data_IF_126809388336
#
_entry.id   IF_126809388336
#
_cell.length_a   1.000
_cell.length_b   1.000
_cell.length_c   1.000
_cell.angle_alpha   90.00
_cell.angle_beta   90.00
_cell.angle_gamma   90.00
#
_symmetry.space_group_name_H-M   'P 1'
#
loop_
_entity.id
_entity.type
_entity.pdbx_description
1 polymer ?
#
# COMPACT_ATOMS: atom_id res chain seq x y z
N UNK A 1 4.88 -12.54 20.21
CA UNK A 1 4.15 -11.33 19.90
C UNK A 1 3.86 -11.96 18.09
N UNK A 2 2.69 -11.47 17.79
CA UNK A 2 2.68 -12.35 16.04
C UNK A 2 2.89 -10.78 15.35
N UNK A 3 3.90 -11.30 14.64
CA UNK A 3 4.24 -10.66 13.54
C UNK A 3 3.13 -10.69 11.89
N UNK A 4 1.85 -10.05 12.60
CA UNK A 4 0.66 -9.62 11.70
C UNK A 4 1.25 -8.53 10.25
N UNK A 5 1.71 -8.92 9.44
CA UNK A 5 2.03 -7.90 8.68
C UNK A 5 0.63 -7.89 7.64
N UNK A 6 0.41 -6.31 8.01
CA UNK A 6 -0.95 -5.79 6.73
C UNK A 6 -0.66 -6.02 5.85
N UNK A 7 0.55 -5.75 4.96
CA UNK A 7 0.57 -5.43 3.59
C UNK A 7 1.83 -6.06 3.19
N UNK A 8 2.18 -6.02 2.18
CA UNK A 8 3.15 -7.00 1.25
C UNK A 8 4.49 -5.97 1.39
N UNK A 9 5.69 -6.58 1.28
CA UNK A 9 6.75 -6.37 1.09
C UNK A 9 6.65 -5.26 -0.83
N UNK A 10 7.23 -4.24 -0.70
CA UNK A 10 7.32 -3.68 -2.14
C UNK A 10 8.54 -4.53 -2.87
N UNK A 11 7.99 -4.52 -4.31
CA UNK A 11 8.92 -5.46 -5.32
C UNK A 11 10.61 -4.98 -5.54
N UNK A 12 11.09 -5.24 -6.10
CA UNK A 12 12.10 -4.79 -6.14
C UNK A 12 11.92 -3.48 -7.40
N UNK A 13 11.19 -4.07 -8.60
CA UNK A 13 10.87 -2.79 -9.38
C UNK A 13 9.69 -1.35 -8.90
N UNK A 14 9.38 -1.68 -7.80
CA UNK A 14 8.64 -0.74 -6.79
C UNK A 14 9.42 0.22 -6.06
N UNK A 15 10.69 -0.63 -5.82
CA UNK A 15 11.65 0.24 -4.84
C UNK A 15 12.31 1.52 -5.56
N UNK A 16 12.68 0.49 -6.53
CA UNK A 16 13.73 1.20 -8.09
C UNK A 16 12.65 2.85 -8.12
N UNK A 17 11.37 2.36 -8.53
CA UNK A 17 10.60 3.65 -8.78
C UNK A 17 10.53 4.42 -7.50
N UNK A 18 10.85 4.18 -6.24
CA UNK A 18 10.94 5.16 -5.05
C UNK A 18 12.14 5.36 -4.41
N UNK A 19 12.99 5.05 -5.10
CA UNK A 19 14.25 5.03 -4.92
C UNK A 19 14.81 6.61 -3.96
N UNK A 20 14.72 7.47 -4.25
CA UNK A 20 14.50 8.62 -3.72
C UNK A 20 13.60 8.59 -2.21
N UNK A 21 12.67 8.65 -1.94
CA UNK A 21 12.11 8.12 -0.81
C UNK A 21 12.23 7.21 0.26
N UNK A 22 13.10 6.12 -0.71
CA UNK A 22 13.43 4.89 0.03
C UNK A 22 15.34 5.60 0.96
N UNK A 23 15.41 6.15 -0.17
CA UNK A 23 16.83 7.05 0.05
C UNK A 23 16.96 8.20 1.68
N UNK A 24 15.14 8.04 1.48
CA UNK A 24 15.17 9.45 2.72
C UNK A 24 14.73 8.76 4.15
N UNK A 25 13.74 7.40 3.77
CA UNK A 25 13.93 6.93 4.82
C UNK A 25 14.86 6.31 5.37
N UNK A 26 15.77 6.14 4.53
CA UNK A 26 17.51 4.85 5.31
C UNK A 26 17.84 6.42 5.89
N UNK A 27 17.75 7.51 5.83
CA UNK A 27 18.68 8.51 6.13
C UNK A 27 17.89 8.99 7.64
N UNK A 28 16.69 8.77 7.51
CA UNK A 28 16.02 8.82 9.02
C UNK A 28 16.65 7.43 9.87
N UNK A 29 16.79 6.58 9.54
CA UNK A 29 17.17 5.78 10.24
C UNK A 29 18.60 5.67 10.72
N UNK A 30 18.78 6.41 10.27
CA UNK A 30 20.72 6.79 10.84
C UNK A 30 21.65 5.96 9.68
N UNK A 31 21.07 5.56 8.75
CA UNK A 31 21.97 4.88 7.56
C UNK A 31 22.34 5.81 6.35
N UNK A 32 23.30 6.21 6.21
CA UNK A 32 24.03 7.00 5.25
C UNK A 32 24.16 5.83 3.76
N UNK A 33 24.37 6.03 2.88
CA UNK A 33 24.77 5.76 1.38
C UNK A 33 25.69 4.41 1.89
N UNK A 34 26.97 4.80 2.14
CA UNK A 34 28.28 3.97 2.48
C UNK A 34 27.85 2.98 3.49
N UNK A 35 27.17 3.40 4.42
CA UNK A 35 26.20 2.44 5.19
C UNK A 35 25.53 1.12 4.82
N UNK A 36 24.12 1.77 3.62
CA UNK A 36 23.75 0.96 3.68
C UNK A 36 24.25 0.21 2.42
N UNK A 37 25.84 0.65 1.66
CA UNK A 37 25.64 -0.34 0.43
C UNK A 37 26.77 -1.60 1.20
N UNK A 38 27.56 -1.13 2.68
CA UNK A 38 27.95 -2.18 3.67
C UNK A 38 26.80 -3.11 3.85
N UNK A 39 25.42 -2.56 4.50
CA UNK A 39 24.47 -3.59 4.85
C UNK A 39 24.01 -4.71 3.90
N UNK A 40 23.92 -3.90 2.65
CA UNK A 40 23.73 -4.67 1.60
C UNK A 40 23.78 -6.12 0.95
N UNK A 41 25.34 -6.22 1.50
CA UNK A 41 26.48 -7.55 1.01
C UNK A 41 26.37 -8.19 2.19
N UNK A 42 26.44 -7.48 3.48
CA UNK A 42 27.23 -8.27 4.76
C UNK A 42 25.49 -8.68 5.94
N UNK A 43 24.77 -8.18 4.99
CA UNK A 43 23.62 -8.07 6.45
C UNK A 43 22.43 -8.47 5.80
N UNK A 44 22.16 -9.66 4.73
CA UNK A 44 20.74 -9.01 3.85
C UNK A 44 19.17 -9.26 5.16
N UNK A 45 19.51 -9.71 5.75
CA UNK A 45 18.44 -10.02 7.20
C UNK A 45 17.94 -8.59 7.46
N UNK A 46 18.97 -7.86 7.88
CA UNK A 46 18.40 -6.30 8.14
C UNK A 46 18.29 -5.72 7.02
N UNK A 47 18.95 -6.29 5.79
CA UNK A 47 17.58 -5.27 4.39
C UNK A 47 16.18 -5.34 4.22
N UNK A 48 16.20 -6.88 4.42
CA UNK A 48 14.75 -7.48 4.92
C UNK A 48 13.81 -6.80 5.44
N UNK A 49 14.43 -6.83 6.60
CA UNK A 49 13.82 -5.81 7.72
C UNK A 49 13.36 -4.65 7.71
N UNK A 50 14.42 -3.76 6.85
CA UNK A 50 14.07 -2.50 6.73
C UNK A 50 13.09 -2.43 5.39
N UNK A 51 13.43 -3.24 4.09
CA UNK A 51 12.13 -3.36 3.04
C UNK A 51 10.71 -3.08 3.61
N UNK A 52 10.97 -4.31 4.48
CA UNK A 52 9.24 -4.31 5.14
C UNK A 52 8.87 -2.75 6.08
N UNK A 53 9.49 -2.84 6.71
CA UNK A 53 9.47 -1.35 7.38
C UNK A 53 9.11 0.05 6.46
N UNK A 54 10.00 0.25 5.61
CA UNK A 54 9.35 1.35 4.42
C UNK A 54 8.14 0.41 4.13
N UNK A 55 8.26 -0.76 3.26
CA UNK A 55 6.68 -1.18 2.63
C UNK A 55 5.33 -0.61 3.22
N UNK A 56 5.56 -0.65 4.83
CA UNK A 56 5.01 -0.85 5.64
C UNK A 56 4.11 0.89 5.80
N UNK A 57 5.01 1.67 5.71
CA UNK A 57 4.65 2.88 6.02
C UNK A 57 4.66 3.28 4.67
N UNK A 58 4.90 2.90 3.43
CA UNK A 58 4.47 3.42 2.10
C UNK A 58 2.88 3.07 1.75
N UNK A 59 2.83 1.95 1.79
CA UNK A 59 1.36 1.87 1.86
C UNK A 59 0.29 2.26 3.09
N UNK A 60 0.69 2.47 4.35
CA UNK A 60 -0.10 3.67 5.17
C UNK A 60 -0.30 4.39 4.93
N UNK A 61 0.54 5.30 4.27
CA UNK A 61 0.93 6.75 4.15
C UNK A 61 -0.25 6.55 2.53
N UNK A 62 -0.27 5.97 2.04
CA UNK A 62 -0.63 5.82 0.57
C UNK A 62 -2.07 5.63 0.67
N UNK A 63 -2.75 4.42 1.51
CA UNK A 63 -4.12 4.05 1.23
C UNK A 63 -4.89 5.09 2.82
N UNK A 64 -4.26 5.81 3.72
CA UNK A 64 -4.92 6.65 4.17
C UNK A 64 -5.43 8.19 3.97
N UNK A 65 -4.49 8.29 3.07
CA UNK A 65 -5.00 9.44 1.69
C UNK A 65 -5.94 9.41 0.93
N UNK A 66 -6.41 7.99 0.61
CA UNK A 66 -7.44 7.84 -0.85
C UNK A 66 -8.51 7.54 -0.05
N UNK A 67 -9.45 7.81 -0.83
CA UNK A 67 -10.86 8.35 -0.96
C UNK A 67 -11.57 7.82 -1.73
N UNK A 68 -10.73 8.24 -3.13
CA UNK A 68 -11.59 7.36 -4.06
C UNK A 68 -10.35 6.58 -4.86
N UNK A 69 -11.49 5.20 -5.33
CA UNK A 69 -10.59 4.27 -6.37
C UNK A 69 -11.46 3.99 -7.63
N UNK A 70 -10.63 3.74 -8.64
CA UNK A 70 -11.21 3.66 -9.91
C UNK A 70 -10.65 2.32 -10.52
N UNK A 71 -11.27 0.94 -10.97
CA UNK A 71 -11.02 -0.25 -11.44
C UNK A 71 -11.31 0.14 -13.20
N UNK A 72 -10.97 -0.48 -14.05
CA UNK A 72 -11.40 -0.78 -14.81
C UNK A 72 -10.73 -2.39 -15.72
N UNK A 73 -12.02 -3.21 -15.71
CA UNK A 73 -11.78 -4.61 -15.89
C UNK A 73 -12.30 -5.38 -16.95
N UNK A 74 -11.96 -5.95 -18.08
CA UNK A 74 -13.02 -6.02 -18.93
C UNK A 74 -14.20 -5.80 -19.90
N UNK A 75 -14.54 -4.18 -19.16
CA UNK A 75 -15.37 -3.34 -19.85
C UNK A 75 -16.49 -3.07 -18.45
N UNK A 76 -15.88 -3.83 -17.44
CA UNK A 76 -16.72 -3.25 -15.70
C UNK A 76 -16.18 -2.20 -15.22
N UNK A 77 -16.61 -1.18 -15.38
CA UNK A 77 -15.82 0.21 -14.50
C UNK A 77 -16.23 -0.15 -12.96
N UNK A 78 -15.67 -0.37 -12.13
CA UNK A 78 -15.08 0.06 -10.72
C UNK A 78 -15.33 1.26 -10.05
N UNK A 79 -16.31 1.60 -8.97
CA UNK A 79 -15.82 2.70 -8.34
C UNK A 79 -15.96 2.72 -7.11
N UNK A 80 -15.32 2.99 -5.90
CA UNK A 80 -14.76 2.77 -4.58
C UNK A 80 -14.73 4.31 -3.89
N UNK A 81 -15.66 4.49 -2.68
CA UNK A 81 -15.70 5.78 -2.05
C UNK A 81 -15.19 5.32 -0.75
N UNK A 82 -14.00 5.50 0.14
CA UNK A 82 -14.09 5.07 1.58
C UNK A 82 -13.82 6.27 2.43
N UNK A 83 -15.12 6.35 3.60
CA UNK A 83 -15.44 7.00 4.35
C UNK A 83 -14.87 6.71 5.89
N UNK A 84 -14.68 6.73 6.75
CA UNK A 84 -13.97 6.46 8.08
C UNK A 84 -14.33 5.15 8.69
N UNK A 85 -15.03 4.52 8.24
CA UNK A 85 -15.71 3.38 8.94
C UNK A 85 -16.77 2.50 7.62
N UNK A 86 -17.16 2.92 6.70
CA UNK A 86 -17.87 2.96 5.80
C UNK A 86 -17.17 2.70 3.87
N UNK A 87 -17.45 1.62 3.43
CA UNK A 87 -17.15 2.03 1.78
C UNK A 87 -18.25 1.58 0.81
N UNK A 88 -18.28 2.38 0.45
CA UNK A 88 -19.44 2.44 -0.80
C UNK A 88 -18.59 2.21 -2.55
N UNK A 89 -19.36 1.14 -3.16
CA UNK A 89 -19.47 0.43 -4.24
C UNK A 89 -20.07 0.65 -5.38
N UNK A 90 -19.83 1.51 -6.40
CA UNK A 90 -20.69 1.52 -7.88
C UNK A 90 -19.64 0.61 -9.18
N UNK A 91 -20.23 -0.70 -9.44
CA UNK A 91 -20.19 -1.04 -10.60
C UNK A 91 -21.21 -0.37 -12.17
N UNK A 92 -20.08 -0.61 -13.02
CA UNK A 92 -21.13 -0.27 -14.52
C UNK A 92 -20.82 -1.33 -15.03
N UNK A 93 -21.56 -2.42 -15.33
CA UNK A 93 -21.26 -3.22 -16.66
C UNK A 93 -21.06 -2.66 -17.49
N UNK A 94 -20.35 -3.89 -19.32
CA UNK A 94 -20.94 -3.20 -20.30
C UNK A 94 -21.83 -2.56 -20.66
N UNK A 95 -23.16 -2.97 -20.66
CA UNK A 95 -24.35 -2.77 -21.12
C UNK A 95 -24.84 -1.25 -19.66
N UNK A 96 -24.14 -0.56 -19.51
CA UNK A 96 -24.49 0.48 -18.70
C UNK A 96 -25.42 0.15 -17.40
N UNK A 97 -25.67 -1.38 -16.76
CA UNK A 97 -26.08 -1.87 -15.33
C UNK A 97 -25.54 -1.28 -14.48
N UNK A 98 -25.97 -0.43 -13.59
CA UNK A 98 -25.31 0.11 -12.13
C UNK A 98 -26.30 -0.97 -11.11
N UNK A 99 -24.26 -1.46 -10.65
CA UNK A 99 -25.03 -2.27 -8.88
C UNK A 99 -24.47 -1.04 -8.17
N UNK A 100 -24.96 -1.40 -7.01
CA UNK A 100 -24.35 -0.28 -5.87
C UNK A 100 -24.29 -1.55 -4.59
N UNK A 101 -23.16 -0.97 -3.92
CA UNK A 101 -22.97 -1.73 -2.66
C UNK A 101 -22.49 -1.02 -1.42
N UNK A 102 -22.48 -1.15 -0.19
CA UNK A 102 -21.82 -0.74 1.36
C UNK A 102 -21.46 -1.46 1.69
N UNK A 103 -20.03 -1.73 2.47
CA UNK A 103 -19.49 -2.61 3.23
C UNK A 103 -19.09 -1.60 4.43
N UNK A 104 -19.00 -2.06 5.78
CA UNK A 104 -18.98 -1.31 7.00
C UNK A 104 -17.44 -2.20 7.85
N UNK A 105 -16.64 -0.93 7.82
CA UNK A 105 -15.72 -1.98 8.68
C UNK A 105 -14.93 -0.90 9.85
N UNK A 106 -14.08 -1.61 11.13
CA UNK A 106 -13.51 -0.70 11.75
C UNK A 106 -12.75 0.52 11.21
N UNK A 107 -13.20 1.38 11.72
CA UNK A 107 -11.78 2.33 11.74
C UNK A 107 -10.11 2.29 11.20
N UNK A 108 -10.01 1.72 12.31
CA UNK A 108 -8.34 0.99 12.42
C UNK A 108 -7.97 0.41 11.46
N UNK A 109 -9.11 -0.27 10.37
CA UNK A 109 -8.94 -1.33 9.38
C UNK A 109 -9.21 -0.37 7.80
N UNK A 110 -9.46 0.96 8.01
CA UNK A 110 -9.81 1.19 6.57
C UNK A 110 -8.62 0.98 5.71
N UNK A 111 -7.21 1.54 5.90
CA UNK A 111 -6.10 1.25 5.23
C UNK A 111 -6.00 -0.11 4.76
N UNK A 112 -6.38 -0.97 5.27
CA UNK A 112 -6.47 -2.35 4.74
C UNK A 112 -7.39 -2.25 3.50
N UNK A 113 -8.55 -2.27 4.34
CA UNK A 113 -9.59 -2.26 3.23
C UNK A 113 -9.44 -1.63 2.01
N UNK A 114 -8.77 -0.89 2.04
CA UNK A 114 -8.11 0.15 0.96
C UNK A 114 -7.17 -0.54 0.21
N UNK A 115 -6.01 -1.44 0.91
CA UNK A 115 -5.41 -2.03 0.26
C UNK A 115 -5.59 -3.04 -0.47
N UNK A 116 -6.62 -4.23 -0.50
CA UNK A 116 -6.85 -5.11 -0.55
C UNK A 116 -7.96 -4.72 -1.99
N UNK A 117 -7.91 -3.63 -1.90
CA UNK A 117 -8.36 -3.47 -3.68
C UNK A 117 -7.65 -2.44 -4.71
N UNK A 118 -6.72 -1.95 -4.41
CA UNK A 118 -5.39 -1.66 -4.58
C UNK A 118 -4.92 -3.09 -5.54
#
# INVERSE_FOLDING_TARGET
MSDVRRYRALTREELEGLELEFARFLASQGMPATEWARVSCEEPGKVEALIWEFSTMFWETTTSRLTYLERNDGGDQWYFKFGEDTAQLLRIDPEGTQFRGAKSYPQEARGQEVFLIL
#
